data_IF_180031103212
#
_entry.id   IF_180031103212
#
_cell.length_a   1.000
_cell.length_b   1.000
_cell.length_c   1.000
_cell.angle_alpha   90.00
_cell.angle_beta   90.00
_cell.angle_gamma   90.00
#
_symmetry.space_group_name_H-M   'P 1'
#
loop_
_entity.id
_entity.type
_entity.pdbx_description
1 polymer ?
#
# COMPACT_ATOMS: atom_id res chain seq x y z
N UNK A 1 20.91 -45.15 16.19
CA UNK A 1 19.61 -44.67 15.37
C UNK A 1 18.80 -43.66 15.24
N UNK A 2 18.87 -42.48 15.95
CA UNK A 2 18.21 -41.44 16.38
C UNK A 2 17.32 -41.08 14.83
N UNK A 3 15.84 -40.93 15.60
CA UNK A 3 14.90 -40.50 14.33
C UNK A 3 15.16 -39.09 14.21
N UNK A 4 15.38 -38.52 13.26
CA UNK A 4 15.31 -37.45 12.99
C UNK A 4 13.44 -36.76 12.78
N UNK A 5 14.10 -35.87 14.22
CA UNK A 5 12.77 -34.83 14.16
C UNK A 5 12.54 -33.71 13.17
N UNK A 6 12.18 -34.26 12.02
CA UNK A 6 11.71 -32.67 10.53
C UNK A 6 10.86 -32.01 11.38
N UNK A 7 11.75 -30.69 11.93
CA UNK A 7 11.33 -29.47 12.70
C UNK A 7 10.02 -28.81 11.36
N UNK A 8 9.06 -28.33 12.14
CA UNK A 8 7.75 -27.66 11.77
C UNK A 8 7.83 -27.30 10.44
N UNK A 9 7.39 -27.43 9.44
CA UNK A 9 6.86 -26.72 7.99
C UNK A 9 5.55 -25.85 8.48
N UNK A 10 5.49 -25.53 9.88
CA UNK A 10 3.91 -25.01 10.37
C UNK A 10 3.72 -23.74 9.56
N UNK A 11 3.98 -23.30 8.77
CA UNK A 11 3.61 -22.12 8.28
C UNK A 11 3.61 -22.06 6.27
N UNK A 12 2.65 -22.88 6.02
CA UNK A 12 2.20 -23.78 4.85
C UNK A 12 0.84 -23.12 4.73
N UNK A 13 1.28 -21.79 3.09
CA UNK A 13 -0.06 -21.83 2.65
C UNK A 13 -0.59 -22.40 1.15
N UNK A 14 -1.74 -23.36 1.08
CA UNK A 14 -2.08 -24.34 -0.43
C UNK A 14 -2.77 -23.59 -0.77
N UNK A 15 -2.75 -22.74 -1.83
CA UNK A 15 -3.25 -22.46 -3.08
C UNK A 15 -3.91 -23.07 -4.51
N UNK A 16 -5.11 -22.85 -4.40
CA UNK A 16 -5.56 -24.04 -5.11
C UNK A 16 -6.83 -23.21 -6.47
N UNK A 17 -5.67 -23.23 -7.63
CA UNK A 17 -6.33 -22.29 -9.08
C UNK A 17 -6.60 -23.59 -10.03
N UNK A 18 -6.99 -22.89 -11.16
CA UNK A 18 -6.93 -23.34 -12.35
C UNK A 18 -5.69 -23.42 -13.35
N UNK A 19 -5.10 -24.36 -14.19
CA UNK A 19 -3.66 -24.74 -14.58
C UNK A 19 -3.60 -23.34 -15.51
N UNK A 20 -4.83 -22.65 -16.50
CA UNK A 20 -4.52 -21.31 -16.89
C UNK A 20 -4.28 -20.13 -16.19
N UNK A 21 -4.16 -20.27 -15.02
CA UNK A 21 -4.37 -18.59 -13.39
C UNK A 21 -2.77 -19.51 -13.02
N UNK A 22 -2.47 -20.48 -12.77
CA UNK A 22 -0.94 -21.00 -12.76
C UNK A 22 -0.02 -20.67 -13.50
N UNK A 23 -0.18 -21.16 -14.49
CA UNK A 23 0.79 -20.70 -15.61
C UNK A 23 0.98 -19.62 -16.11
N UNK A 24 -0.08 -18.29 -15.91
CA UNK A 24 -0.13 -16.93 -15.75
C UNK A 24 0.86 -16.47 -15.43
N UNK A 25 0.43 -16.92 -13.75
CA UNK A 25 0.85 -16.91 -13.08
C UNK A 25 2.50 -16.91 -12.41
N UNK A 26 3.01 -18.21 -12.95
CA UNK A 26 4.53 -18.79 -13.15
C UNK A 26 4.92 -17.92 -14.17
N UNK A 27 4.39 -17.61 -15.19
CA UNK A 27 4.78 -16.50 -16.70
C UNK A 27 5.29 -15.02 -15.69
N UNK A 28 4.34 -14.97 -15.25
CA UNK A 28 4.99 -13.33 -14.33
C UNK A 28 6.00 -13.37 -13.67
N UNK A 29 5.96 -14.53 -12.62
CA UNK A 29 6.72 -14.64 -11.86
C UNK A 29 8.34 -14.50 -12.64
N UNK A 30 8.39 -15.60 -13.62
CA UNK A 30 9.56 -15.45 -14.20
C UNK A 30 10.08 -14.25 -14.57
N UNK A 31 9.31 -13.36 -15.04
CA UNK A 31 9.65 -12.20 -16.36
C UNK A 31 9.89 -11.80 -15.24
N UNK A 32 9.49 -11.28 -14.00
CA UNK A 32 10.33 -10.40 -13.41
C UNK A 32 10.95 -10.79 -12.25
N UNK A 33 11.48 -11.81 -12.23
CA UNK A 33 12.57 -12.98 -11.44
C UNK A 33 12.70 -13.41 -10.18
N UNK A 34 10.91 -13.24 -9.63
CA UNK A 34 10.77 -13.61 -8.62
C UNK A 34 9.98 -14.87 -8.46
N UNK A 35 9.93 -15.55 -6.96
CA UNK A 35 9.50 -16.20 -6.93
C UNK A 35 8.06 -16.44 -6.67
N UNK A 36 7.19 -17.21 -7.30
CA UNK A 36 5.55 -17.39 -7.04
C UNK A 36 5.50 -17.04 -5.55
N UNK A 37 5.83 -17.64 -4.54
CA UNK A 37 6.01 -17.46 -2.97
C UNK A 37 5.95 -15.70 -2.92
N UNK A 38 7.09 -15.22 -3.44
CA UNK A 38 7.77 -13.78 -3.33
C UNK A 38 6.30 -12.94 -3.77
N UNK A 39 5.77 -13.33 -5.10
CA UNK A 39 5.06 -12.47 -5.59
C UNK A 39 3.51 -12.47 -5.28
N UNK A 40 3.48 -13.61 -4.38
CA UNK A 40 1.96 -13.75 -3.65
C UNK A 40 2.43 -12.80 -2.18
N UNK A 41 3.82 -13.02 -1.55
CA UNK A 41 3.69 -12.36 -0.10
C UNK A 41 4.20 -10.66 -0.20
N UNK A 42 4.19 -10.49 -1.82
CA UNK A 42 4.31 -8.95 -1.94
C UNK A 42 2.50 -8.26 -2.52
N UNK A 43 2.02 -9.70 -3.17
CA UNK A 43 0.09 -8.74 -2.93
C UNK A 43 -0.03 -9.05 -0.98
N UNK A 44 -0.18 -10.07 -0.53
CA UNK A 44 -1.04 -9.99 0.38
C UNK A 44 0.00 -8.34 1.27
N UNK A 45 0.95 -8.06 0.69
CA UNK A 45 1.61 -7.04 2.01
C UNK A 45 1.09 -5.72 1.06
N UNK A 46 0.39 -5.70 -0.41
CA UNK A 46 -0.31 -4.39 -0.80
C UNK A 46 -1.63 -4.18 -0.38
N UNK A 47 -1.78 -5.73 -0.14
CA UNK A 47 -2.99 -6.07 0.51
C UNK A 47 -3.63 -5.36 1.81
N UNK A 48 -3.02 -5.75 2.03
CA UNK A 48 -2.75 -5.27 3.88
C UNK A 48 -2.76 -3.78 4.03
N UNK A 49 -1.55 -2.95 2.69
CA UNK A 49 -1.48 -1.88 2.90
C UNK A 49 -2.75 -0.81 2.55
N UNK A 50 -3.31 -1.62 1.51
CA UNK A 50 -5.06 -0.99 1.57
C UNK A 50 -5.30 -0.42 2.21
N UNK A 51 -5.79 -1.85 3.50
CA UNK A 51 -6.29 -1.66 4.60
C UNK A 51 -5.75 -0.89 5.04
N UNK A 52 -4.52 -1.04 5.61
CA UNK A 52 -3.88 0.44 6.13
C UNK A 52 -3.54 1.51 5.88
N UNK A 53 -4.39 1.81 5.00
CA UNK A 53 -4.87 3.55 4.56
C UNK A 53 -5.70 3.63 5.06
N UNK A 54 -5.46 3.86 6.55
CA UNK A 54 -6.30 4.39 7.45
C UNK A 54 -7.55 5.33 6.85
N UNK A 55 -9.13 5.64 7.12
CA UNK A 55 -9.22 6.64 6.41
C UNK A 55 -9.02 7.52 7.12
N UNK A 56 -8.42 8.48 5.65
CA UNK A 56 -7.79 9.83 6.07
C UNK A 56 -9.15 11.11 7.01
N UNK A 57 -8.39 10.78 8.09
CA UNK A 57 -8.24 11.49 9.03
C UNK A 57 -9.18 13.04 9.09
N UNK A 58 -10.34 12.79 8.13
CA UNK A 58 -11.32 14.24 7.77
C UNK A 58 -11.63 15.10 8.84
N UNK A 59 -11.06 15.14 10.33
CA UNK A 59 -11.11 16.11 10.83
C UNK A 59 -9.99 17.09 10.91
N UNK A 60 -8.65 16.12 10.46
CA UNK A 60 -7.31 16.90 10.29
C UNK A 60 -7.06 17.42 9.02
N UNK A 61 -7.88 16.64 8.05
CA UNK A 61 -7.55 17.50 6.53
C UNK A 61 -8.87 18.45 6.28
N UNK A 62 -9.94 18.54 7.34
CA UNK A 62 -10.44 20.04 6.96
C UNK A 62 -10.11 21.08 8.12
N UNK A 63 -9.40 20.68 9.29
CA UNK A 63 -8.38 22.07 9.85
C UNK A 63 -7.31 21.92 8.90
N UNK A 64 -6.46 21.44 8.50
CA UNK A 64 -5.40 21.88 7.22
C UNK A 64 -5.94 22.57 6.26
N UNK A 65 -7.61 22.55 5.34
CA UNK A 65 -8.03 23.47 4.97
C UNK A 65 -8.56 24.66 4.97
N UNK A 66 -9.21 25.04 6.28
CA UNK A 66 -9.34 26.17 6.74
C UNK A 66 -8.01 26.74 7.40
N UNK A 67 -6.84 26.33 7.57
CA UNK A 67 -5.82 27.02 7.62
C UNK A 67 -4.81 27.32 6.30
N UNK A 68 -5.46 26.93 5.78
CA UNK A 68 -4.71 27.04 4.07
C UNK A 68 -5.75 28.08 3.12
N UNK A 69 -6.95 28.12 3.78
CA UNK A 69 -8.27 29.39 2.96
C UNK A 69 -7.56 30.96 3.73
N UNK A 70 -7.02 30.67 5.63
CA UNK A 70 -6.67 31.80 5.76
C UNK A 70 -5.62 32.42 5.70
N UNK A 71 -4.08 31.20 5.30
CA UNK A 71 -3.31 31.66 4.77
C UNK A 71 -3.40 32.41 3.45
N UNK A 72 -4.25 31.61 2.34
CA UNK A 72 -3.97 32.43 1.22
C UNK A 72 -5.04 33.74 0.95
N UNK A 73 -6.23 34.07 2.65
CA UNK A 73 -6.74 34.79 2.47
C UNK A 73 -5.80 36.58 2.98
N UNK A 74 -4.83 35.90 3.42
CA UNK A 74 -3.79 36.87 4.24
C UNK A 74 -3.19 37.17 2.63
N UNK A 75 -2.37 36.27 2.47
CA UNK A 75 -2.07 36.78 1.16
C UNK A 75 -2.22 37.48 0.34
N UNK A 76 -3.37 37.37 0.03
CA UNK A 76 -4.82 38.49 -1.01
C UNK A 76 -4.96 39.39 -0.71
N UNK A 77 -5.26 39.90 0.56
CA UNK A 77 -5.26 41.15 2.02
C UNK A 77 -3.71 41.76 1.17
N UNK A 78 -2.57 41.08 1.28
CA UNK A 78 -1.29 41.72 1.09
C UNK A 78 -0.98 41.95 -0.45
N UNK A 79 -1.52 41.21 -1.22
CA UNK A 79 -1.36 41.76 -2.46
C UNK A 79 -2.12 43.08 -2.83
N UNK A 80 -3.18 42.91 -2.64
CA UNK A 80 -4.17 44.13 -2.70
C UNK A 80 -4.05 45.13 -2.06
N UNK A 81 -3.50 45.19 -0.63
CA UNK A 81 -3.18 46.26 -0.02
C UNK A 81 -1.44 46.81 -0.43
N UNK A 82 -0.74 46.19 -1.06
CA UNK A 82 0.50 46.70 -2.02
C UNK A 82 0.31 46.98 -3.48
N UNK A 83 -1.38 46.55 -3.79
CA UNK A 83 -1.43 47.74 -5.05
C UNK A 83 -2.50 48.36 -5.13
N UNK A 84 -2.63 48.75 -3.69
CA UNK A 84 -3.53 50.51 -3.28
C UNK A 84 -2.49 51.26 -2.84
N UNK A 85 -1.65 51.01 -2.49
CA UNK A 85 -0.23 51.61 -2.59
C UNK A 85 0.43 52.15 -3.25
#
# INVERSE_FOLDING_TARGET
>A
MAKRQTTKLSNQIIVRMDDETKEAFMNKAKAEGKTASELIMGWIRSYMAEELQGTPDLAKMQADLENLKQQVAALQNEYLGKLAA
#
